data_IF_165916325867
#
_entry.id   IF_165916325867
#
_cell.length_a   1.000
_cell.length_b   1.000
_cell.length_c   1.000
_cell.angle_alpha   90.00
_cell.angle_beta   90.00
_cell.angle_gamma   90.00
#
_symmetry.space_group_name_H-M   'P 1'
#
loop_
_entity.id
_entity.type
_entity.pdbx_description
1 polymer ?
#
# COMPACT_ATOMS: atom_id res chain seq x y z
N UNK A 1 16.52 29.02 43.96
CA UNK A 1 16.73 29.09 42.92
C UNK A 1 17.70 27.91 42.37
N UNK A 2 17.35 27.38 41.57
CA UNK A 2 17.86 26.41 40.57
C UNK A 2 19.21 26.77 39.91
N UNK A 3 20.51 25.92 40.34
CA UNK A 3 21.55 26.73 39.56
C UNK A 3 21.49 26.03 38.06
N UNK A 4 21.31 26.35 36.58
CA UNK A 4 21.31 25.54 35.63
C UNK A 4 22.92 25.64 35.75
N UNK A 5 23.24 24.55 35.46
CA UNK A 5 24.75 24.12 35.22
C UNK A 5 25.00 23.93 33.78
N UNK A 6 25.22 24.92 32.99
CA UNK A 6 25.48 25.32 31.38
C UNK A 6 26.69 23.93 31.23
N UNK A 7 26.48 23.12 30.05
CA UNK A 7 27.44 22.38 30.25
C UNK A 7 28.40 22.78 28.85
N UNK A 8 28.91 24.30 29.02
CA UNK A 8 30.23 24.42 27.44
C UNK A 8 31.15 23.29 27.75
N UNK A 9 30.85 22.30 27.02
CA UNK A 9 31.90 21.44 27.20
C UNK A 9 31.83 20.73 25.51
N UNK A 10 33.02 21.48 24.51
CA UNK A 10 34.32 20.75 23.63
C UNK A 10 33.07 20.30 22.27
N UNK A 11 31.74 19.64 22.88
CA UNK A 11 31.30 18.60 21.71
C UNK A 11 30.81 19.27 20.25
N UNK A 12 30.80 20.62 20.74
CA UNK A 12 29.32 21.45 20.10
C UNK A 12 29.97 22.11 18.95
N UNK A 13 31.16 21.76 18.81
CA UNK A 13 31.98 22.73 17.65
C UNK A 13 32.20 21.52 16.53
N UNK A 14 31.98 20.10 17.06
CA UNK A 14 32.18 19.03 16.24
C UNK A 14 30.71 18.92 15.38
N UNK A 15 29.92 19.26 15.43
CA UNK A 15 28.62 19.24 14.70
C UNK A 15 28.51 20.46 13.55
N UNK A 16 28.98 21.13 14.32
CA UNK A 16 28.93 22.49 13.34
C UNK A 16 29.56 22.47 12.25
N UNK A 17 30.99 21.98 12.05
CA UNK A 17 32.03 22.59 10.69
C UNK A 17 31.59 21.27 9.92
N UNK A 18 30.61 20.07 9.55
CA UNK A 18 31.00 19.13 8.96
C UNK A 18 29.58 19.24 8.06
N UNK A 19 30.17 19.85 6.94
CA UNK A 19 29.30 19.61 5.17
C UNK A 19 29.20 18.26 4.70
N UNK A 20 28.29 17.55 4.26
CA UNK A 20 28.04 16.61 3.15
C UNK A 20 29.49 16.35 2.18
N UNK A 21 29.77 15.01 1.92
CA UNK A 21 30.62 14.78 1.67
C UNK A 21 30.42 14.12 0.47
N UNK A 22 30.40 14.01 -0.97
CA UNK A 22 30.38 13.46 -2.28
C UNK A 22 30.89 11.92 -2.06
N UNK A 23 31.84 11.33 -1.42
CA UNK A 23 32.12 9.85 -1.11
C UNK A 23 30.65 9.50 -0.65
N UNK A 24 29.75 10.30 0.22
CA UNK A 24 28.69 9.89 0.83
C UNK A 24 27.83 8.86 -0.34
N UNK A 25 27.85 9.71 -1.50
CA UNK A 25 26.86 8.93 -2.67
C UNK A 25 27.01 7.36 -2.84
N UNK A 26 28.60 6.89 -3.17
CA UNK A 26 28.61 5.61 -3.04
C UNK A 26 28.20 4.75 -2.39
N UNK A 27 28.10 5.39 -0.67
CA UNK A 27 28.12 4.73 0.68
C UNK A 27 26.68 4.72 0.55
N UNK A 28 25.85 5.35 0.23
CA UNK A 28 24.24 5.84 0.51
C UNK A 28 23.70 6.14 -0.48
N UNK A 29 23.50 5.46 -1.81
CA UNK A 29 22.93 6.02 -3.14
C UNK A 29 21.35 6.82 -3.00
N UNK A 30 20.73 6.80 -1.92
CA UNK A 30 19.51 6.76 -2.06
C UNK A 30 19.43 8.08 -0.77
N UNK A 31 20.66 8.80 -0.97
CA UNK A 31 20.70 10.07 -0.25
C UNK A 31 21.34 11.24 -1.44
N UNK A 32 21.14 12.31 -1.43
CA UNK A 32 21.51 13.59 -2.38
C UNK A 32 22.05 14.81 -1.46
N UNK A 33 22.65 15.25 -1.77
CA UNK A 33 23.26 16.92 -1.38
C UNK A 33 21.66 17.77 -0.97
N UNK A 34 21.46 18.56 -0.35
CA UNK A 34 20.13 19.70 0.07
C UNK A 34 20.87 20.63 -0.85
N UNK A 35 20.11 21.68 -1.88
CA UNK A 35 20.55 22.26 -2.09
C UNK A 35 20.47 23.86 -1.74
N UNK A 36 19.95 24.23 -0.60
CA UNK A 36 19.80 25.18 0.43
C UNK A 36 20.58 25.16 1.50
N UNK A 37 21.51 23.75 1.90
CA UNK A 37 22.53 23.77 3.49
C UNK A 37 22.98 22.39 3.20
N UNK A 38 24.24 22.44 2.72
CA UNK A 38 25.23 20.96 2.30
C UNK A 38 25.69 20.56 3.78
N UNK A 39 25.03 21.23 4.63
CA UNK A 39 25.14 20.67 5.95
C UNK A 39 24.01 19.21 6.28
N UNK A 40 23.31 19.42 5.43
CA UNK A 40 21.62 18.48 5.45
C UNK A 40 21.80 17.36 3.93
N UNK A 41 21.28 16.61 4.18
CA UNK A 41 21.19 15.25 3.20
C UNK A 41 19.57 15.28 2.85
N UNK A 42 19.58 14.77 1.53
CA UNK A 42 17.84 14.75 1.33
C UNK A 42 17.60 13.17 1.30
N UNK A 43 17.22 12.59 1.63
CA UNK A 43 16.89 10.89 1.55
C UNK A 43 15.65 10.44 0.41
N UNK A 44 16.02 10.35 -0.71
CA UNK A 44 15.07 10.13 -1.83
C UNK A 44 13.78 9.27 -1.34
N UNK A 45 14.37 8.35 -0.64
CA UNK A 45 13.44 7.08 -0.68
C UNK A 45 12.24 7.76 0.84
N UNK A 46 12.53 8.75 1.59
CA UNK A 46 11.64 8.85 2.54
C UNK A 46 11.41 10.51 2.42
N UNK A 47 11.92 11.12 1.21
CA UNK A 47 11.57 12.66 1.14
C UNK A 47 12.35 13.81 2.32
N UNK A 48 13.11 13.10 3.20
CA UNK A 48 13.14 13.85 4.53
C UNK A 48 14.60 14.64 4.26
N UNK A 49 15.15 15.80 4.90
CA UNK A 49 16.07 16.63 5.23
C UNK A 49 16.54 15.67 6.22
N UNK A 50 17.85 15.23 6.04
CA UNK A 50 18.34 14.60 7.32
C UNK A 50 19.77 15.36 7.47
N UNK A 51 20.35 15.25 8.83
CA UNK A 51 22.04 15.83 9.27
C UNK A 51 23.14 15.30 8.55
N UNK A 52 24.03 15.79 7.78
CA UNK A 52 24.96 14.95 6.79
C UNK A 52 25.69 14.68 7.75
N UNK A 53 25.86 13.66 8.24
CA UNK A 53 26.64 12.64 9.69
C UNK A 53 26.52 11.33 9.29
N UNK A 54 27.67 10.47 8.54
CA UNK A 54 27.55 9.13 8.80
C UNK A 54 27.01 8.30 9.68
N UNK A 55 27.30 8.48 10.69
CA UNK A 55 26.32 7.69 12.07
C UNK A 55 24.37 7.95 11.93
N UNK A 56 24.26 9.07 11.66
CA UNK A 56 22.72 9.33 11.31
C UNK A 56 22.36 8.94 9.86
N UNK A 57 23.22 8.73 8.94
CA UNK A 57 22.29 7.77 7.83
C UNK A 57 22.59 6.68 7.93
N UNK A 58 23.40 5.83 8.04
CA UNK A 58 23.25 4.38 8.77
C UNK A 58 22.50 4.14 9.81
N UNK A 59 22.07 5.21 10.51
CA UNK A 59 21.04 4.87 11.64
C UNK A 59 19.73 5.03 10.98
N UNK A 60 19.54 6.21 9.66
CA UNK A 60 18.37 6.27 9.26
C UNK A 60 18.46 4.87 7.88
N UNK A 61 19.19 4.59 7.47
CA UNK A 61 19.04 3.20 6.89
C UNK A 61 18.01 2.22 7.15
N UNK A 62 18.65 2.21 8.69
CA UNK A 62 17.97 0.99 9.58
C UNK A 62 16.78 1.21 9.61
N UNK A 63 15.91 2.70 9.20
CA UNK A 63 14.94 2.87 9.71
C UNK A 63 13.35 2.02 9.39
N UNK A 64 12.61 1.48 10.15
CA UNK A 64 11.55 0.65 8.88
C UNK A 64 10.76 1.73 7.89
N UNK A 65 10.80 2.82 8.43
CA UNK A 65 9.96 3.83 7.04
C UNK A 65 11.15 3.54 5.78
N UNK A 66 12.35 3.95 5.90
CA UNK A 66 13.22 4.15 5.13
C UNK A 66 13.16 2.35 4.57
N UNK A 67 13.16 1.28 4.76
CA UNK A 67 13.51 0.11 4.44
C UNK A 67 12.06 -0.47 3.73
N UNK A 68 10.78 0.33 4.30
CA UNK A 68 9.44 0.03 3.44
C UNK A 68 9.53 0.96 2.46
N UNK A 69 9.87 1.95 2.46
CA UNK A 69 10.22 3.39 0.91
C UNK A 69 11.08 2.78 0.28
N UNK A 70 11.99 1.65 0.19
CA UNK A 70 13.61 1.46 -0.28
C UNK A 70 12.93 0.25 -1.08
N UNK A 71 11.67 -0.77 -0.64
CA UNK A 71 10.95 -1.74 -0.79
C UNK A 71 9.97 -1.73 -1.78
N UNK A 72 9.69 -0.47 -2.17
CA UNK A 72 8.77 -0.08 -2.98
C UNK A 72 7.41 -0.37 -2.91
N UNK A 73 6.78 -1.02 -1.56
CA UNK A 73 5.72 -1.30 -1.29
C UNK A 73 4.97 -0.15 -0.73
N UNK A 74 4.30 0.37 -1.95
CA UNK A 74 3.94 1.86 -1.74
C UNK A 74 2.49 1.52 -1.31
N UNK A 75 2.29 0.96 0.21
CA UNK A 75 1.39 1.62 0.93
C UNK A 75 1.42 2.78 1.18
N UNK A 76 0.74 3.38 0.95
CA UNK A 76 0.38 5.02 1.32
C UNK A 76 -0.03 5.08 2.40
N UNK A 77 0.49 4.91 3.74
CA UNK A 77 0.03 5.37 4.88
C UNK A 77 -0.27 6.49 5.87
N UNK A 78 -1.55 5.99 6.44
CA UNK A 78 -2.22 7.02 7.38
C UNK A 78 -1.78 8.56 7.42
N UNK A 79 -2.51 9.45 7.32
CA UNK A 79 -2.15 10.83 8.24
C UNK A 79 -1.65 10.14 9.62
N UNK A 80 -0.14 10.74 10.30
CA UNK A 80 -0.28 10.82 11.97
C UNK A 80 0.66 11.99 11.65
N UNK A 81 0.37 13.50 11.53
CA UNK A 81 0.88 14.52 12.46
C UNK A 81 1.53 14.17 13.81
N UNK A 82 2.78 14.81 14.00
CA UNK A 82 3.06 14.56 15.02
C UNK A 82 2.55 15.57 16.28
N UNK A 83 0.63 15.62 17.22
CA UNK A 83 1.19 16.10 18.11
C UNK A 83 1.99 15.75 19.31
N UNK A 84 2.65 17.09 19.33
CA UNK A 84 3.64 17.41 20.87
C UNK A 84 3.10 16.61 22.29
N UNK A 85 3.72 16.63 22.74
CA UNK A 85 3.94 15.22 24.21
C UNK A 85 3.63 16.78 25.05
N UNK A 86 2.29 16.48 25.91
CA UNK A 86 2.24 16.82 27.24
C UNK A 86 1.94 15.51 27.86
N UNK A 87 3.21 15.40 28.55
CA UNK A 87 3.09 14.74 29.92
C UNK A 87 1.74 14.96 30.98
N UNK A 88 0.92 14.87 30.90
CA UNK A 88 0.34 14.44 32.68
C UNK A 88 -0.61 13.33 33.05
N UNK A 89 -0.52 12.58 33.44
CA UNK A 89 -1.63 12.23 34.42
C UNK A 89 -2.01 10.79 33.84
N UNK A 90 -2.06 9.21 35.08
CA UNK A 90 -2.70 8.44 35.36
C UNK A 90 -2.72 7.26 34.75
N UNK A 91 -1.85 6.47 34.63
CA UNK A 91 -1.99 4.68 34.72
C UNK A 91 -3.02 4.67 35.63
N UNK A 92 -4.06 3.81 34.75
CA UNK A 92 -5.27 2.66 35.85
C UNK A 92 -6.23 2.59 34.40
N UNK A 93 -5.53 1.32 34.11
CA UNK A 93 -7.03 0.12 34.03
C UNK A 93 -6.38 -1.44 33.58
N UNK A 94 -5.43 -1.97 34.35
CA UNK A 94 -5.38 -3.23 34.14
C UNK A 94 -6.24 -3.80 35.33
N UNK A 95 -7.44 -4.80 34.63
CA UNK A 95 -8.09 -6.16 35.58
C UNK A 95 -8.83 -6.45 34.47
N UNK A 96 -8.29 -7.98 34.63
CA UNK A 96 -8.42 -8.79 35.60
C UNK A 96 -10.50 -9.11 35.73
N UNK A 97 -10.45 -9.97 34.84
CA UNK A 97 -11.65 -10.70 35.77
C UNK A 97 -11.98 -11.08 36.65
N UNK A 98 -13.66 -11.38 37.27
CA UNK A 98 -13.79 -12.13 38.48
C UNK A 98 -15.62 -11.74 38.48
N UNK A 99 -15.84 -13.47 39.06
CA UNK A 99 -17.56 -13.56 38.87
C UNK A 99 -18.33 -13.02 39.53
N UNK A 100 -19.85 -13.38 39.11
CA UNK A 100 -20.72 -13.38 39.94
C UNK A 100 -20.79 -14.04 41.49
N UNK A 101 -21.15 -13.15 42.45
CA UNK A 101 -21.27 -14.19 43.69
C UNK A 101 -21.65 -13.40 44.62
N UNK A 102 -22.76 -12.67 45.65
CA UNK A 102 -22.56 -12.42 47.00
C UNK A 102 -24.06 -11.44 47.24
N UNK A 103 -24.93 -11.48 47.70
CA UNK A 103 -25.12 -11.59 49.18
C UNK A 103 -24.50 -9.91 50.01
N UNK A 104 -25.40 -9.65 50.61
CA UNK A 104 -25.65 -8.81 52.01
C UNK A 104 -25.84 -7.25 51.59
N UNK A 105 -27.32 -6.63 52.10
CA UNK A 105 -27.70 -6.33 53.61
C UNK A 105 -29.14 -5.79 53.48
N UNK A 106 -29.87 -5.91 54.41
CA UNK A 106 -30.88 -5.21 54.61
C UNK A 106 -30.33 -4.62 55.49
N UNK A 107 -30.93 -2.95 56.05
CA UNK A 107 -30.74 -2.61 57.19
C UNK A 107 -31.86 -3.09 57.72
N UNK A 108 -31.83 -3.67 59.52
CA UNK A 108 -33.71 -3.57 60.00
C UNK A 108 -33.72 -2.18 60.82
N UNK A 109 -34.84 -1.88 60.35
CA UNK A 109 -35.65 -0.78 61.28
C UNK A 109 -36.14 -1.39 62.08
N UNK A 110 -36.14 -1.78 62.94
CA UNK A 110 -37.01 -2.53 63.97
C UNK A 110 -38.37 -0.81 64.14
N UNK A 111 -39.47 -1.13 63.84
CA UNK A 111 -40.57 -0.41 64.86
C UNK A 111 -41.64 -1.09 65.11
N UNK A 112 -41.43 -1.80 66.43
CA UNK A 112 -42.84 -2.02 67.34
C UNK A 112 -43.83 -1.01 66.73
N UNK A 113 -45.40 -1.63 66.32
CA UNK A 113 -46.51 -1.03 67.34
C UNK A 113 -47.87 -1.81 67.09
N UNK A 114 -48.01 -3.10 67.96
CA UNK A 114 -49.19 -3.35 68.17
C UNK A 114 -50.30 -4.18 67.16
N UNK A 115 -50.83 -4.95 67.78
CA UNK A 115 -52.36 -5.87 67.79
C UNK A 115 -52.91 -5.05 67.26
N UNK A 116 -54.37 -5.47 66.68
CA UNK A 116 -56.03 -5.06 66.42
C UNK A 116 -56.38 -3.70 66.50
N UNK A 117 -56.02 -2.69 65.12
CA UNK A 117 -57.34 -2.11 64.59
C UNK A 117 -57.44 -3.25 63.19
N UNK A 118 -58.58 -3.71 63.13
CA UNK A 118 -59.44 -4.82 61.77
C UNK A 118 -59.89 -3.05 61.15
N UNK A 119 -59.21 -2.19 60.60
CA UNK A 119 -59.81 -1.37 59.76
C UNK A 119 -60.17 -1.76 58.80
N UNK A 120 -61.36 -1.99 58.46
CA UNK A 120 -61.71 -1.95 57.35
C UNK A 120 -62.26 0.01 56.71
N UNK A 121 -60.67 -0.32 55.94
CA UNK A 121 -60.09 1.10 55.11
C UNK A 121 -61.16 0.49 53.54
N UNK A 122 -62.34 0.88 53.59
CA UNK A 122 -63.01 0.97 52.25
C UNK A 122 -61.93 1.83 51.87
N UNK A 123 -61.50 1.32 50.59
CA UNK A 123 -60.63 1.54 49.68
C UNK A 123 -61.69 3.11 49.15
N UNK A 124 -60.89 4.46 49.52
CA UNK A 124 -61.47 5.83 49.42
C UNK A 124 -61.74 5.37 47.75
N UNK A 125 -62.93 6.12 47.05
CA UNK A 125 -63.15 5.91 45.55
C UNK A 125 -61.58 6.77 44.98
N UNK A 126 -61.28 7.88 45.51
CA UNK A 126 -60.09 8.68 45.26
C UNK A 126 -59.00 8.16 44.84
N UNK A 127 -58.64 7.10 45.93
CA UNK A 127 -57.28 6.16 46.04
C UNK A 127 -57.43 5.46 44.96
N UNK A 128 -58.54 4.65 44.75
CA UNK A 128 -58.54 3.75 43.30
C UNK A 128 -58.35 4.83 41.66
N UNK A 129 -58.96 6.02 41.88
CA UNK A 129 -58.64 7.09 40.55
C UNK A 129 -57.68 7.86 40.75
N UNK A 130 -56.60 7.38 41.72
CA UNK A 130 -55.25 7.91 42.10
C UNK A 130 -54.26 6.76 41.21
N UNK A 131 -54.36 5.83 42.16
CA UNK A 131 -54.08 4.39 41.46
C UNK A 131 -53.88 4.31 39.75
N UNK A 132 -55.38 4.27 39.18
CA UNK A 132 -55.89 4.21 37.58
C UNK A 132 -55.07 5.22 37.08
N UNK A 133 -54.85 6.66 37.58
CA UNK A 133 -53.75 7.61 36.91
C UNK A 133 -52.38 7.16 37.25
N UNK A 134 -51.82 6.94 37.70
CA UNK A 134 -50.34 6.46 37.88
C UNK A 134 -50.51 5.27 37.05
N UNK A 135 -51.01 4.27 36.96
CA UNK A 135 -51.05 3.26 35.87
C UNK A 135 -51.19 3.89 34.35
N UNK A 136 -51.49 5.01 34.00
CA UNK A 136 -51.66 5.61 32.92
C UNK A 136 -50.61 5.93 32.53
N UNK A 137 -50.14 6.88 33.45
CA UNK A 137 -48.44 7.55 33.27
C UNK A 137 -47.69 6.88 33.42
N UNK A 138 -47.83 5.79 34.00
CA UNK A 138 -46.54 4.46 33.72
C UNK A 138 -46.58 3.76 32.14
N UNK A 139 -47.86 3.66 31.66
CA UNK A 139 -47.79 2.98 30.61
C UNK A 139 -47.84 4.11 29.37
N UNK A 140 -48.03 5.19 29.58
CA UNK A 140 -47.56 6.27 28.57
C UNK A 140 -45.94 6.24 28.79
N UNK A 141 -45.08 6.40 29.59
CA UNK A 141 -43.51 6.42 30.62
C UNK A 141 -43.37 5.35 29.76
N UNK A 142 -43.88 4.06 29.79
CA UNK A 142 -43.07 2.96 28.95
C UNK A 142 -43.44 2.83 27.41
N UNK A 143 -44.71 3.07 26.90
CA UNK A 143 -44.68 3.22 25.49
C UNK A 143 -43.70 4.13 25.13
N UNK A 144 -43.39 5.48 25.81
CA UNK A 144 -42.44 6.14 25.13
C UNK A 144 -41.11 5.87 25.11
N UNK A 145 -40.52 4.97 26.26
CA UNK A 145 -39.21 4.93 26.34
C UNK A 145 -39.29 3.54 25.69
N UNK A 146 -40.32 2.55 24.81
CA UNK A 146 -40.09 1.55 23.57
C UNK A 146 -39.86 2.18 22.34
N UNK A 147 -40.38 3.04 21.94
CA UNK A 147 -40.47 4.19 20.85
C UNK A 147 -39.29 4.71 21.17
N UNK A 148 -38.95 5.30 21.76
CA UNK A 148 -37.23 5.68 21.97
C UNK A 148 -36.11 4.25 21.43
N UNK A 149 -36.41 3.83 22.46
CA UNK A 149 -35.33 2.32 21.95
C UNK A 149 -35.60 1.68 20.69
N UNK A 150 -36.68 1.79 20.07
CA UNK A 150 -37.19 1.35 18.73
C UNK A 150 -36.25 2.07 17.59
N UNK A 151 -36.40 3.82 18.26
CA UNK A 151 -35.68 4.57 16.86
C UNK A 151 -34.61 4.56 17.20
N UNK A 152 -33.96 4.41 18.23
CA UNK A 152 -32.37 3.83 18.50
C UNK A 152 -32.06 2.92 17.73
N UNK A 153 -32.55 1.95 17.68
CA UNK A 153 -32.53 0.85 17.00
C UNK A 153 -32.67 0.87 15.61
N UNK A 154 -32.89 1.58 15.34
CA UNK A 154 -33.31 2.02 13.86
C UNK A 154 -32.09 2.54 12.94
N UNK A 155 -31.72 3.78 13.72
CA UNK A 155 -30.62 4.60 13.76
C UNK A 155 -29.26 3.51 13.71
N UNK A 156 -29.14 3.00 14.46
CA UNK A 156 -28.02 2.01 14.61
C UNK A 156 -27.54 0.98 13.53
N UNK A 157 -29.15 0.47 13.54
CA UNK A 157 -29.11 -0.60 12.33
C UNK A 157 -28.71 0.19 11.07
N UNK A 158 -28.99 1.37 10.86
CA UNK A 158 -29.00 2.54 9.68
C UNK A 158 -27.39 2.97 9.71
N UNK A 159 -26.91 2.81 10.73
CA UNK A 159 -25.35 3.04 10.50
C UNK A 159 -24.42 1.99 10.13
N UNK A 160 -24.60 0.85 10.74
CA UNK A 160 -24.42 -0.47 10.65
C UNK A 160 -24.27 -0.58 9.33
N UNK A 161 -25.30 -0.85 8.27
CA UNK A 161 -25.60 -0.79 6.86
C UNK A 161 -24.72 -0.22 6.01
N UNK A 162 -24.96 1.06 6.77
CA UNK A 162 -23.92 2.54 6.10
C UNK A 162 -22.65 1.73 5.96
N UNK A 163 -21.79 1.42 7.06
CA UNK A 163 -20.47 1.34 7.24
C UNK A 163 -20.27 0.06 6.55
N UNK A 164 -21.22 -1.08 6.70
CA UNK A 164 -20.98 -2.49 5.75
C UNK A 164 -20.99 -2.15 4.14
N UNK A 165 -21.42 -0.92 3.67
CA UNK A 165 -21.99 -0.07 2.55
C UNK A 165 -20.46 -0.16 2.02
N UNK A 166 -19.89 0.83 2.78
CA UNK A 166 -18.58 1.71 3.14
C UNK A 166 -17.75 0.58 3.00
N UNK A 167 -17.95 -0.40 3.33
CA UNK A 167 -16.07 -1.17 3.23
C UNK A 167 -16.96 -1.82 2.38
N UNK A 168 -17.30 -2.42 1.47
CA UNK A 168 -18.13 -3.25 0.32
C UNK A 168 -17.37 -1.95 -0.98
N UNK A 169 -17.63 -0.68 -0.66
CA UNK A 169 -17.40 0.18 -1.61
C UNK A 169 -15.90 -0.17 -1.65
N UNK A 170 -14.98 0.04 -0.71
CA UNK A 170 -13.55 -0.06 -0.25
C UNK A 170 -12.95 -1.21 -1.23
N UNK A 171 -13.91 -2.08 -0.70
CA UNK A 171 -13.06 -3.43 -2.06
C UNK A 171 -13.28 -3.19 -2.85
N UNK A 172 -14.58 -2.91 -3.41
CA UNK A 172 -14.97 -2.91 -4.77
C UNK A 172 -14.00 -1.77 -5.73
N UNK A 173 -13.36 -0.55 -4.94
CA UNK A 173 -12.63 0.10 -5.58
C UNK A 173 -11.21 -0.70 -5.50
N UNK A 174 -10.57 -1.12 -4.91
CA UNK A 174 -9.22 -1.53 -4.44
C UNK A 174 -9.61 -2.96 -6.09
N UNK A 175 -10.63 -3.57 -5.88
CA UNK A 175 -10.57 -4.61 -7.00
C UNK A 175 -10.58 -4.25 -8.12
N UNK A 176 -11.18 -3.43 -8.81
CA UNK A 176 -11.08 -2.16 -9.98
C UNK A 176 -9.68 -1.65 -10.09
N UNK A 177 -8.71 -1.11 -9.27
CA UNK A 177 -7.60 -0.87 -9.03
C UNK A 177 -6.38 -1.64 -9.64
N UNK A 178 -6.93 -3.02 -8.72
CA UNK A 178 -6.28 -4.03 -9.25
C UNK A 178 -6.33 -4.68 -10.68
N UNK A 179 -7.51 -4.52 -11.61
CA UNK A 179 -8.02 -5.10 -12.16
C UNK A 179 -7.86 -4.42 -13.77
N UNK A 180 -7.97 -2.67 -13.35
CA UNK A 180 -6.99 -1.81 -14.22
C UNK A 180 -5.42 -1.87 -14.22
N UNK A 181 -4.75 -2.04 -13.56
CA UNK A 181 -3.11 -2.69 -12.97
C UNK A 181 -2.72 -3.78 -14.45
N UNK A 182 -3.62 -5.30 -14.32
CA UNK A 182 -3.46 -6.31 -15.08
C UNK A 182 -4.13 -5.92 -16.33
N UNK A 183 -4.68 -4.78 -16.66
CA UNK A 183 -4.99 -4.48 -18.18
C UNK A 183 -4.29 -4.17 -18.80
N UNK A 184 -3.38 -2.62 -17.83
CA UNK A 184 -2.43 -1.91 -18.11
C UNK A 184 -0.84 -3.21 -18.82
N UNK A 185 -0.68 -4.29 -17.89
CA UNK A 185 0.38 -5.20 -17.66
C UNK A 185 -0.14 -5.70 -18.98
N UNK A 186 -1.44 -6.25 -19.12
CA UNK A 186 -1.59 -7.13 -20.58
C UNK A 186 -1.74 -6.42 -21.90
N UNK A 187 -2.01 -5.20 -21.92
CA UNK A 187 -1.50 -4.38 -22.89
C UNK A 187 -0.53 -4.11 -23.24
N UNK A 188 0.83 -3.65 -22.21
CA UNK A 188 1.90 -3.55 -22.53
C UNK A 188 2.67 -5.19 -22.65
N UNK A 189 2.20 -6.40 -22.95
CA UNK A 189 3.10 -7.39 -23.11
C UNK A 189 2.23 -7.83 -24.43
N UNK A 190 1.12 -7.41 -24.78
CA UNK A 190 0.57 -7.36 -26.59
C UNK A 190 1.84 -6.34 -26.97
N UNK A 191 1.55 -5.35 -26.65
CA UNK A 191 3.02 -4.59 -27.65
C UNK A 191 4.46 -4.95 -27.57
N UNK A 192 4.69 -5.39 -26.09
CA UNK A 192 6.15 -5.89 -26.44
C UNK A 192 6.10 -7.16 -27.30
N UNK A 193 5.06 -8.15 -27.61
CA UNK A 193 5.27 -9.25 -28.83
C UNK A 193 5.28 -9.04 -29.94
N UNK A 194 3.83 -7.90 -29.92
CA UNK A 194 3.93 -7.19 -31.36
C UNK A 194 5.45 -6.77 -32.43
N UNK A 195 6.03 -6.08 -31.11
CA UNK A 195 7.22 -5.52 -31.31
C UNK A 195 8.58 -6.32 -31.40
N UNK A 196 8.15 -7.26 -30.95
CA UNK A 196 9.10 -8.81 -31.26
C UNK A 196 8.59 -9.43 -32.46
N UNK A 197 7.66 -9.67 -32.58
CA UNK A 197 7.28 -9.82 -34.22
C UNK A 197 7.58 -9.59 -35.14
N UNK A 198 7.35 -7.99 -35.17
CA UNK A 198 7.90 -7.11 -36.09
C UNK A 198 9.60 -7.61 -36.28
N UNK A 199 10.42 -7.31 -35.13
CA UNK A 199 11.66 -7.03 -35.40
C UNK A 199 11.90 -9.00 -36.16
N UNK A 200 11.42 -9.80 -35.59
CA UNK A 200 11.69 -11.05 -35.97
C UNK A 200 11.20 -11.10 -37.67
N UNK A 201 10.05 -10.24 -38.14
CA UNK A 201 9.20 -10.40 -39.35
C UNK A 201 10.84 -9.43 -40.38
N UNK A 202 11.58 -8.54 -39.86
CA UNK A 202 12.29 -7.94 -40.37
C UNK A 202 13.95 -8.63 -40.41
N UNK A 203 14.14 -9.33 -39.45
CA UNK A 203 15.00 -10.43 -39.94
C UNK A 203 14.95 -11.75 -40.74
N UNK A 204 13.80 -12.01 -41.11
CA UNK A 204 13.57 -12.53 -41.69
C UNK A 204 13.44 -12.57 -43.01
N UNK A 205 12.89 -11.13 -43.35
CA UNK A 205 12.82 -10.37 -44.56
C UNK A 205 14.46 -10.16 -45.30
N UNK A 206 15.24 -9.76 -44.49
CA UNK A 206 16.91 -9.90 -44.52
C UNK A 206 17.43 -11.19 -44.86
N UNK A 207 17.05 -12.34 -44.21
CA UNK A 207 18.06 -13.63 -44.53
C UNK A 207 17.56 -14.06 -46.16
N UNK A 208 15.71 -13.74 -46.30
CA UNK A 208 15.09 -14.30 -47.47
C UNK A 208 16.44 -13.40 -48.64
N UNK A 209 16.55 -12.18 -48.13
CA UNK A 209 17.27 -11.20 -49.53
C UNK A 209 18.66 -11.68 -49.88
N UNK A 210 18.97 -12.17 -48.27
CA UNK A 210 20.51 -13.09 -48.63
C UNK A 210 20.55 -13.97 -49.28
N UNK A 211 19.56 -14.82 -48.85
CA UNK A 211 19.21 -16.00 -49.79
C UNK A 211 18.98 -16.08 -51.14
N UNK A 212 18.22 -14.88 -51.45
CA UNK A 212 17.95 -14.46 -52.84
C UNK A 212 19.38 -14.23 -53.79
N UNK A 213 19.83 -13.29 -52.99
CA UNK A 213 20.94 -12.68 -53.79
C UNK A 213 22.32 -13.99 -54.00
N UNK A 214 22.66 -14.69 -52.73
CA UNK A 214 23.41 -15.87 -52.99
C UNK A 214 22.97 -16.72 -53.92
N UNK A 215 21.62 -17.17 -54.17
CA UNK A 215 21.02 -18.10 -55.43
C UNK A 215 21.02 -17.66 -56.44
N UNK A 216 21.02 -16.29 -56.93
CA UNK A 216 21.22 -15.22 -57.71
C UNK A 216 23.13 -15.72 -58.15
N UNK A 217 23.88 -15.32 -57.11
CA UNK A 217 25.29 -15.46 -57.75
C UNK A 217 25.74 -16.81 -58.14
N UNK A 218 24.74 -17.93 -57.31
CA UNK A 218 24.58 -19.73 -57.69
C UNK A 218 24.90 -19.48 -59.32
N UNK A 219 23.64 -19.08 -59.36
CA UNK A 219 22.57 -19.04 -61.01
C UNK A 219 24.12 -18.60 -61.96
N UNK A 220 24.33 -17.12 -61.75
CA UNK A 220 25.51 -16.86 -62.39
C UNK A 220 26.81 -17.21 -62.70
N UNK A 221 27.28 -18.04 -61.94
CA UNK A 221 28.64 -19.12 -61.99
C UNK A 221 28.25 -20.24 -62.83
N UNK A 222 26.66 -20.31 -62.25
CA UNK A 222 26.42 -21.96 -63.24
C UNK A 222 26.16 -21.68 -64.52
N UNK A 223 26.10 -20.49 -65.29
CA UNK A 223 25.92 -19.62 -66.10
C UNK A 223 27.65 -19.87 -66.92
N UNK A 224 27.77 -19.15 -66.20
CA UNK A 224 29.56 -19.04 -66.37
C UNK A 224 30.01 -20.41 -66.53
N UNK A 225 30.15 -21.66 -66.16
CA UNK A 225 30.47 -22.76 -66.49
C UNK A 225 29.78 -23.62 -67.50
N UNK A 226 28.54 -22.94 -67.75
CA UNK A 226 28.33 -23.87 -68.87
C UNK A 226 28.85 -22.65 -70.64
N UNK A 227 29.28 -21.70 -70.45
CA UNK A 227 29.67 -20.90 -71.94
C UNK A 227 31.15 -21.11 -71.71
N UNK A 228 31.64 -21.48 -70.90
CA UNK A 228 33.12 -21.97 -70.51
C UNK A 228 33.37 -23.47 -71.29
N UNK A 229 32.60 -24.63 -70.98
CA UNK A 229 32.18 -25.56 -71.18
C UNK A 229 31.98 -25.20 -72.80
N UNK A 230 31.12 -24.58 -73.35
CA UNK A 230 30.85 -24.62 -75.08
C UNK A 230 31.70 -24.27 -75.67
N UNK A 231 32.65 -23.26 -74.88
CA UNK A 231 34.10 -22.71 -75.35
C UNK A 231 34.73 -23.65 -75.49
N UNK A 232 35.51 -24.53 -74.65
CA UNK A 232 35.91 -25.37 -74.70
C UNK A 232 35.94 -26.76 -75.92
N UNK A 233 34.54 -26.87 -75.56
CA UNK A 233 34.19 -28.27 -76.69
C UNK A 233 34.50 -27.64 -78.19
N UNK A 234 34.32 -26.39 -78.58
CA UNK A 234 34.29 -25.92 -79.42
C UNK A 234 36.04 -25.71 -79.89
N UNK A 235 36.53 -25.02 -78.98
CA UNK A 235 38.11 -25.66 -79.04
C UNK A 235 38.79 -26.73 -79.54
N UNK A 236 38.26 -27.53 -78.89
CA UNK A 236 38.19 -29.09 -78.71
C UNK A 236 37.77 -29.27 -80.52
N UNK A 237 36.87 -29.41 -80.81
CA UNK A 237 36.31 -29.81 -82.19
C UNK A 237 37.46 -28.96 -83.37
N UNK A 238 38.10 -27.63 -83.07
CA UNK A 238 38.95 -26.87 -83.80
C UNK A 238 40.12 -27.51 -83.95
N UNK A 239 40.93 -27.92 -82.99
CA UNK A 239 41.68 -28.93 -82.68
C UNK A 239 41.77 -30.28 -83.25
N UNK A 240 41.07 -31.00 -83.04
CA UNK A 240 40.43 -32.30 -84.24
C UNK A 240 40.61 -32.12 -85.81
N UNK A 241 39.90 -30.95 -85.84
CA UNK A 241 40.04 -31.02 -87.57
C UNK A 241 41.49 -30.37 -88.00
N UNK A 242 42.11 -29.64 -87.23
CA UNK A 242 43.55 -29.71 -87.53
C UNK A 242 44.46 -30.88 -87.49
N UNK A 243 43.89 -31.34 -86.52
CA UNK A 243 45.34 -32.70 -86.29
C UNK A 243 44.76 -33.41 -87.75
N UNK A 244 43.42 -33.81 -87.90
CA UNK A 244 42.63 -34.71 -89.30
C UNK A 244 43.96 -33.65 -90.12
N UNK A 245 43.60 -33.11 -90.88
CA UNK A 245 44.47 -32.19 -92.04
C UNK A 245 45.75 -31.95 -91.85
N UNK A 246 46.70 -33.07 -90.60
CA UNK A 246 47.71 -32.89 -90.55
C UNK A 246 48.16 -34.23 -91.46
N UNK A 247 47.50 -35.18 -91.21
CA UNK A 247 47.51 -36.50 -91.81
C UNK A 247 47.40 -36.92 -93.46
#
# INVERSE_FOLDING_TARGET
AKKLKRSHGKWKLYYETRVFKKEWLEIFPWCEEDPDDGRFAICRACNKRIKAHKGILETHQKTKKHLKNLSGSDDIDDDDEPRKSDKNELKNNTSFSIPMNGQSSQPAMEHILTEDTFSFFSESPIDAQHQAMTNLIDKLVERYHDKRLENLKVQNDSMLQLNAEKANLKRAQKQREIELRMEREAHKREVEEVKLKLMQQQHESRINAMEIERDAKLRAVEQELMFARQEYEKKMKLLDVQLSCMK
#
